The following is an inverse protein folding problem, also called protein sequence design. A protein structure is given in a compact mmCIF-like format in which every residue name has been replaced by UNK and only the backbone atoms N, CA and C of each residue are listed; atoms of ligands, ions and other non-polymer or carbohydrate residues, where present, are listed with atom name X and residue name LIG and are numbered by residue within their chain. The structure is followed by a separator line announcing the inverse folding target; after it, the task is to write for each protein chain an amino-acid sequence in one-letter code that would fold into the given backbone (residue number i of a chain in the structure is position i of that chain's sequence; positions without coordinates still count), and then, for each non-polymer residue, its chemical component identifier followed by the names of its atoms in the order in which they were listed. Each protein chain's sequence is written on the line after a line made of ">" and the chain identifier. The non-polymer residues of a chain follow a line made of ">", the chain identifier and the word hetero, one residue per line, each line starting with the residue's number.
data_IF_066789991222
#
_entry.id   IF_066789991222
#
_cell.length_a   1.000
_cell.length_b   1.000
_cell.length_c   1.000
_cell.angle_alpha   90.00
_cell.angle_beta   90.00
_cell.angle_gamma   90.00
#
_symmetry.space_group_name_H-M   'P 1'
#
loop_
_entity.id
_entity.type
_entity.pdbx_description
1 polymer ?
#
# COMPACT_ATOMS: atom_id res chain seq x y z
N UNK A 1 -12.86 -30.09 -46.71
CA UNK A 1 -12.54 -28.70 -46.07
C UNK A 1 -11.44 -27.89 -45.64
N UNK A 2 -10.71 -27.60 -46.80
CA UNK A 2 -9.66 -26.59 -46.40
C UNK A 2 -9.89 -25.82 -44.99
N UNK A 3 -8.55 -26.68 -44.49
CA UNK A 3 -8.60 -25.87 -43.10
C UNK A 3 -8.88 -24.05 -42.84
N UNK A 4 -9.60 -24.24 -42.10
CA UNK A 4 -9.87 -22.84 -42.48
C UNK A 4 -8.46 -21.12 -41.58
N UNK A 5 -7.75 -21.33 -42.79
CA UNK A 5 -6.58 -20.40 -42.42
C UNK A 5 -7.16 -19.58 -41.48
N UNK A 6 -6.75 -19.75 -39.99
CA UNK A 6 -6.63 -18.59 -39.04
C UNK A 6 -6.76 -16.98 -39.55
N UNK A 7 -7.63 -16.22 -39.78
CA UNK A 7 -7.12 -14.78 -40.04
C UNK A 7 -6.65 -14.47 -38.87
N UNK A 8 -5.90 -13.70 -39.56
CA UNK A 8 -5.24 -12.30 -38.40
C UNK A 8 -6.35 -11.60 -38.00
N UNK A 9 -7.06 -11.19 -38.84
CA UNK A 9 -8.45 -10.63 -38.10
C UNK A 9 -9.14 -11.09 -37.03
N UNK A 10 -8.94 -12.51 -37.22
CA UNK A 10 -9.72 -12.75 -36.12
C UNK A 10 -8.82 -13.01 -34.90
N UNK A 11 -7.71 -13.25 -34.57
CA UNK A 11 -7.13 -12.86 -33.40
C UNK A 11 -7.19 -11.34 -33.03
N UNK A 12 -6.81 -10.49 -33.98
CA UNK A 12 -6.31 -9.00 -33.51
C UNK A 12 -7.87 -8.44 -33.28
N UNK A 13 -9.17 -9.21 -33.47
CA UNK A 13 -10.27 -8.71 -32.66
C UNK A 13 -10.61 -9.20 -31.54
N UNK A 14 -9.95 -10.38 -31.27
CA UNK A 14 -9.95 -11.12 -30.20
C UNK A 14 -9.37 -10.16 -28.94
N UNK A 15 -7.90 -10.01 -29.62
CA UNK A 15 -6.97 -8.81 -28.69
C UNK A 15 -7.73 -7.58 -28.64
N UNK A 16 -8.57 -6.79 -28.86
CA UNK A 16 -9.04 -5.90 -29.27
C UNK A 16 -9.89 -5.66 -27.95
N UNK A 17 -10.89 -6.88 -28.22
CA UNK A 17 -11.26 -7.10 -27.12
C UNK A 17 -11.73 -7.52 -25.59
N UNK A 18 -10.44 -8.51 -25.40
CA UNK A 18 -9.59 -8.75 -24.46
C UNK A 18 -8.97 -7.39 -23.96
N UNK A 19 -8.78 -6.86 -24.73
CA UNK A 19 -7.75 -5.13 -23.78
C UNK A 19 -8.79 -4.18 -23.41
N UNK A 20 -9.68 -4.02 -24.03
CA UNK A 20 -10.97 -3.58 -23.67
C UNK A 20 -11.86 -3.90 -22.01
N UNK A 21 -11.69 -5.06 -22.21
CA UNK A 21 -12.00 -5.77 -21.07
C UNK A 21 -11.18 -5.88 -20.05
N UNK A 22 -9.99 -5.85 -19.94
CA UNK A 22 -9.11 -5.54 -19.18
C UNK A 22 -8.97 -4.16 -18.47
N UNK A 23 -8.64 -3.44 -19.41
CA UNK A 23 -8.38 -1.70 -19.35
C UNK A 23 -10.09 -1.36 -18.45
N UNK A 24 -10.90 -1.88 -18.82
CA UNK A 24 -12.46 -1.65 -17.95
C UNK A 24 -12.50 -2.07 -16.63
N UNK A 25 -11.83 -3.77 -16.69
CA UNK A 25 -11.85 -4.38 -15.21
C UNK A 25 -11.17 -3.14 -14.42
N UNK A 26 -9.80 -3.05 -15.00
CA UNK A 26 -8.81 -2.73 -14.51
C UNK A 26 -8.92 -1.12 -13.82
N UNK A 27 -9.42 -0.36 -14.66
CA UNK A 27 -10.06 0.74 -14.32
C UNK A 27 -10.99 1.09 -13.30
N UNK A 28 -11.92 0.19 -13.37
CA UNK A 28 -13.49 0.07 -12.47
C UNK A 28 -13.04 -0.52 -10.91
N UNK A 29 -11.66 -1.67 -10.34
CA UNK A 29 -11.26 -1.10 -9.30
C UNK A 29 -11.23 -0.22 -8.75
N UNK A 30 -11.45 -0.64 -7.06
CA UNK A 30 -11.14 0.63 -6.14
C UNK A 30 -10.33 0.16 -5.39
N UNK A 31 -8.94 -0.09 -5.61
CA UNK A 31 -8.01 -0.52 -4.32
C UNK A 31 -7.59 0.47 -3.17
N UNK A 32 -7.56 0.31 -2.36
CA UNK A 32 -7.46 1.02 -0.85
C UNK A 32 -6.27 1.68 -0.30
N UNK A 33 -5.32 1.33 -1.43
CA UNK A 33 -3.98 1.66 -0.76
C UNK A 33 -3.86 3.08 -0.48
N UNK A 34 -4.17 3.93 -1.89
CA UNK A 34 -4.21 5.47 -1.65
C UNK A 34 -4.84 6.58 -0.34
N UNK A 35 -5.33 5.52 0.42
CA UNK A 35 -5.77 6.00 1.36
C UNK A 35 -4.87 6.34 2.69
N UNK A 36 -3.19 5.30 2.81
CA UNK A 36 -2.83 5.37 3.45
C UNK A 36 -1.38 5.52 2.85
N UNK A 37 -0.79 5.30 1.79
CA UNK A 37 0.58 5.50 1.31
C UNK A 37 0.41 6.14 0.16
N UNK A 38 1.57 6.85 -0.04
CA UNK A 38 1.85 7.68 -1.17
C UNK A 38 2.60 7.53 -2.55
N UNK A 39 2.09 7.36 -3.67
CA UNK A 39 2.44 7.15 -5.08
C UNK A 39 3.45 8.02 -5.01
N UNK A 40 4.77 7.23 -4.90
CA UNK A 40 5.94 7.42 -6.25
C UNK A 40 6.71 6.61 -7.34
N UNK A 41 6.60 7.40 -8.10
CA UNK A 41 7.19 7.34 -9.60
C UNK A 41 8.71 7.01 -9.61
N UNK A 42 8.82 5.72 -10.01
CA UNK A 42 9.85 5.15 -9.75
C UNK A 42 10.79 5.60 -11.26
N UNK A 43 12.18 5.48 -11.40
CA UNK A 43 12.97 5.20 -12.48
C UNK A 43 14.30 4.18 -12.56
N UNK A 44 14.58 4.23 -11.61
CA UNK A 44 15.62 3.23 -10.86
C UNK A 44 15.21 1.44 -10.61
N UNK A 45 16.60 0.85 -10.03
CA UNK A 45 16.20 -0.38 -9.99
C UNK A 45 16.51 -0.07 -8.31
N UNK A 46 16.32 0.61 -7.76
CA UNK A 46 16.25 1.18 -6.26
C UNK A 46 16.53 2.60 -6.18
N UNK A 47 15.61 2.66 -5.59
CA UNK A 47 15.46 4.24 -5.06
C UNK A 47 15.70 4.60 -3.89
N UNK A 48 16.59 5.79 -3.26
CA UNK A 48 16.95 6.18 -2.42
C UNK A 48 16.05 7.56 -2.21
N UNK A 49 15.57 7.18 -0.92
CA UNK A 49 15.15 8.50 -0.03
C UNK A 49 16.24 9.06 0.84
N UNK A 50 16.72 9.87 0.47
CA UNK A 50 17.78 10.33 1.59
C UNK A 50 16.77 11.88 1.98
N UNK A 51 15.30 12.09 1.63
CA UNK A 51 14.45 13.17 2.67
C UNK A 51 14.03 12.43 3.84
N UNK A 52 14.19 11.20 4.11
CA UNK A 52 13.45 10.60 5.01
C UNK A 52 13.84 10.91 6.26
N UNK A 53 15.54 11.11 6.75
CA UNK A 53 15.65 11.47 8.05
C UNK A 53 15.56 13.06 8.41
N UNK A 54 14.22 13.67 7.64
CA UNK A 54 14.25 14.81 8.06
C UNK A 54 12.78 15.15 8.01
N UNK A 55 12.04 15.25 9.29
CA UNK A 55 10.73 16.13 9.28
C UNK A 55 10.85 17.61 9.32
N UNK A 56 10.75 18.54 8.33
CA UNK A 56 10.81 19.83 8.32
C UNK A 56 10.22 20.71 9.55
N UNK A 57 10.80 22.21 9.36
CA UNK A 57 10.09 22.84 11.06
C UNK A 57 10.91 24.56 10.58
N UNK A 58 10.11 25.60 10.89
CA UNK A 58 10.74 26.44 10.61
C UNK A 58 10.73 26.89 12.03
N UNK A 59 12.08 27.84 12.03
CA UNK A 59 12.52 28.78 12.98
C UNK A 59 12.62 29.63 13.48
N UNK A 60 12.58 30.18 14.22
CA UNK A 60 12.27 31.68 14.66
C UNK A 60 13.72 32.75 13.29
N UNK A 61 13.66 33.30 12.59
CA UNK A 61 15.12 34.00 12.04
C UNK A 61 15.18 34.92 13.33
N UNK A 62 16.74 34.79 13.19
CA UNK A 62 17.56 35.45 14.28
C UNK A 62 18.60 36.10 14.03
N UNK A 63 19.20 35.47 13.18
CA UNK A 63 20.80 35.91 12.10
C UNK A 63 21.00 35.12 10.68
N UNK A 64 21.78 34.43 10.58
CA UNK A 64 22.21 33.62 9.30
C UNK A 64 21.09 32.15 9.23
N UNK A 65 21.53 31.98 8.31
CA UNK A 65 20.08 30.65 8.14
C UNK A 65 21.11 29.75 8.77
N UNK A 66 20.58 29.00 9.91
CA UNK A 66 21.17 27.45 10.09
C UNK A 66 20.98 26.21 9.27
N UNK A 67 21.38 26.28 8.40
CA UNK A 67 21.59 25.21 7.55
C UNK A 67 21.93 23.87 7.94
N UNK A 68 20.65 23.01 8.37
CA UNK A 68 20.74 21.54 8.33
C UNK A 68 21.38 20.97 7.22
N UNK A 69 22.10 20.23 7.80
CA UNK A 69 23.02 19.37 6.80
C UNK A 69 21.89 17.80 6.75
N UNK A 70 22.09 17.28 5.43
CA UNK A 70 21.39 15.91 4.95
C UNK A 70 22.23 15.04 5.16
N UNK A 71 22.14 14.53 6.48
CA UNK A 71 22.70 13.04 6.51
C UNK A 71 22.40 11.79 5.24
N UNK A 72 23.30 11.00 5.09
CA UNK A 72 23.63 10.43 4.13
C UNK A 72 22.92 8.83 4.02
N UNK A 73 23.09 8.42 5.01
CA UNK A 73 22.09 7.47 5.45
C UNK A 73 20.63 7.10 5.05
N UNK A 74 20.64 6.95 3.72
CA UNK A 74 19.69 6.63 2.68
C UNK A 74 18.40 5.45 2.68
N UNK A 75 17.58 5.55 3.40
CA UNK A 75 16.49 4.49 3.42
C UNK A 75 16.47 3.99 1.72
N UNK A 76 16.37 2.68 1.22
CA UNK A 76 17.01 1.97 0.03
C UNK A 76 15.58 1.26 -0.01
N UNK A 77 14.85 1.64 -1.66
CA UNK A 77 13.51 0.65 -1.64
C UNK A 77 13.93 -0.42 -3.10
N UNK A 78 14.15 -1.45 -2.85
CA UNK A 78 13.75 -1.97 -4.39
C UNK A 78 12.65 -2.37 -5.05
N UNK A 79 12.44 -2.45 -6.35
CA UNK A 79 11.52 -2.55 -7.31
C UNK A 79 11.71 -4.28 -7.34
N UNK A 80 10.42 -4.83 -7.05
CA UNK A 80 10.61 -5.81 -7.25
C UNK A 80 9.46 -6.48 -8.65
N UNK A 81 9.43 -7.83 -9.37
CA UNK A 81 9.09 -7.84 -10.54
C UNK A 81 7.14 -8.43 -10.24
N UNK A 82 6.58 -8.15 -10.45
CA UNK A 82 5.04 -8.80 -10.55
C UNK A 82 4.52 -9.62 -12.31
N UNK A 83 4.20 -10.58 -11.90
CA UNK A 83 3.38 -10.96 -13.68
C UNK A 83 2.36 -12.19 -13.21
N UNK A 84 1.25 -12.27 -13.74
CA UNK A 84 0.34 -12.93 -14.04
C UNK A 84 0.22 -13.39 -15.27
N UNK A 85 -0.23 -14.41 -15.87
CA UNK A 85 -0.34 -14.62 -16.92
C UNK A 85 -1.09 -15.68 -17.46
N UNK A 86 -2.46 -15.90 -18.45
CA UNK A 86 -3.23 -16.99 -18.51
C UNK A 86 -2.88 -17.30 -20.02
N UNK A 87 -3.28 -19.07 -20.22
CA UNK A 87 -2.82 -19.73 -21.73
C UNK A 87 -4.39 -19.74 -22.45
N UNK A 88 -4.65 -19.43 -23.53
CA UNK A 88 -6.13 -19.61 -24.61
C UNK A 88 -5.51 -20.69 -25.51
N UNK A 89 -6.13 -21.49 -25.48
CA UNK A 89 -6.19 -22.53 -26.20
C UNK A 89 -6.41 -22.02 -28.18
N UNK A 90 -5.31 -22.87 -28.77
CA UNK A 90 -5.84 -22.23 -30.03
C UNK A 90 -6.75 -22.55 -30.76
N UNK A 91 -7.59 -24.41 -30.17
CA UNK A 91 -8.62 -24.66 -30.86
C UNK A 91 -10.09 -23.67 -30.33
N UNK A 92 -9.88 -23.11 -28.88
CA UNK A 92 -10.93 -22.42 -28.65
C UNK A 92 -11.22 -21.39 -29.57
N UNK A 93 -10.05 -20.59 -30.04
CA UNK A 93 -10.01 -19.18 -30.96
C UNK A 93 -10.46 -19.50 -32.29
N UNK A 94 -10.47 -20.88 -32.93
CA UNK A 94 -10.68 -21.43 -33.95
C UNK A 94 -11.91 -21.20 -33.70
N UNK A 95 -12.54 -22.03 -33.29
CA UNK A 95 -13.88 -22.68 -32.93
C UNK A 95 -14.60 -21.12 -32.04
N UNK A 96 -14.40 -20.08 -31.96
CA UNK A 96 -15.29 -18.77 -31.60
C UNK A 96 -15.74 -19.43 -30.13
N UNK A 97 -15.02 -20.02 -29.09
CA UNK A 97 -14.99 -20.33 -28.00
C UNK A 97 -14.43 -19.24 -27.12
N UNK A 98 -14.28 -18.15 -27.79
CA UNK A 98 -13.25 -17.23 -26.64
C UNK A 98 -14.07 -16.60 -25.61
N UNK A 99 -15.25 -16.38 -25.75
CA UNK A 99 -16.18 -15.58 -24.39
C UNK A 99 -16.29 -15.86 -23.13
N UNK A 100 -15.61 -17.44 -22.56
CA UNK A 100 -15.49 -18.05 -21.87
C UNK A 100 -14.14 -17.88 -21.18
N UNK A 101 -13.55 -16.88 -21.57
CA UNK A 101 -11.58 -16.74 -20.90
C UNK A 101 -12.14 -15.10 -20.90
N UNK A 102 -13.35 -14.07 -20.61
CA UNK A 102 -13.51 -12.86 -20.49
C UNK A 102 -13.64 -12.88 -19.33
N UNK A 103 -14.14 -13.49 -18.67
CA UNK A 103 -13.93 -13.67 -16.79
C UNK A 103 -12.24 -14.03 -16.15
N UNK A 104 -11.74 -14.48 -17.23
CA UNK A 104 -10.30 -14.78 -16.89
C UNK A 104 -9.24 -13.68 -17.35
N UNK A 105 -10.03 -12.58 -17.91
CA UNK A 105 -9.37 -11.44 -18.23
C UNK A 105 -9.65 -10.82 -17.20
N UNK A 106 -10.63 -10.06 -16.99
CA UNK A 106 -11.30 -9.24 -15.97
C UNK A 106 -10.87 -10.01 -14.55
N UNK A 107 -11.05 -11.32 -14.10
CA UNK A 107 -10.05 -11.58 -13.02
C UNK A 107 -8.28 -11.23 -12.71
N UNK A 108 -7.52 -11.36 -14.02
CA UNK A 108 -6.29 -10.54 -14.60
C UNK A 108 -6.16 -9.41 -14.08
N UNK A 109 -6.97 -8.94 -14.54
CA UNK A 109 -7.04 -6.77 -14.17
C UNK A 109 -7.71 -6.70 -13.01
N UNK A 110 -8.37 -7.37 -12.50
CA UNK A 110 -8.84 -6.65 -10.76
C UNK A 110 -7.51 -7.27 -10.12
N UNK A 111 -6.85 -8.54 -10.21
CA UNK A 111 -5.63 -8.56 -9.52
C UNK A 111 -4.39 -7.82 -9.62
N UNK A 112 -4.44 -7.21 -10.87
CA UNK A 112 -3.49 -6.67 -11.30
C UNK A 112 -3.68 -4.93 -10.36
N UNK A 113 -4.78 -4.31 -10.24
CA UNK A 113 -5.08 -3.54 -10.25
C UNK A 113 -5.05 -3.17 -8.60
N UNK A 114 -5.67 -4.45 -7.85
CA UNK A 114 -5.35 -4.31 -6.33
C UNK A 114 -3.96 -5.20 -5.68
N UNK A 115 -3.59 -5.41 -6.65
CA UNK A 115 -1.65 -5.56 -6.05
C UNK A 115 -0.98 -4.81 -5.21
N UNK A 116 -1.27 -3.67 -5.70
CA UNK A 116 -0.57 -2.34 -4.50
C UNK A 116 -1.17 -2.55 -3.46
N UNK A 117 -2.39 -2.81 -3.46
CA UNK A 117 -2.96 -3.06 -2.03
C UNK A 117 -2.01 -4.13 -1.28
N UNK A 118 -1.84 -5.76 -1.69
CA UNK A 118 -1.22 -6.14 -1.24
C UNK A 118 0.22 -6.05 -0.85
N UNK A 119 0.83 -5.09 -1.75
CA UNK A 119 2.24 -4.48 -1.28
C UNK A 119 2.35 -3.84 -0.21
N UNK A 120 1.34 -2.61 -0.06
CA UNK A 120 1.31 -1.84 0.89
C UNK A 120 0.66 -2.01 2.32
N UNK A 121 -0.47 -3.15 2.72
CA UNK A 121 -1.36 -3.75 3.39
C UNK A 121 0.35 -4.73 3.74
N UNK A 122 0.99 -5.14 3.32
CA UNK A 122 1.68 -6.58 3.72
C UNK A 122 2.90 -5.09 4.28
N UNK A 123 3.39 -4.67 3.79
CA UNK A 123 4.19 -3.74 4.38
C UNK A 123 3.74 -2.97 5.63
N UNK A 124 2.22 -2.79 5.62
CA UNK A 124 2.03 -2.03 7.28
C UNK A 124 2.01 -3.19 8.19
N UNK A 125 1.75 -4.41 7.91
CA UNK A 125 1.42 -5.81 8.88
C UNK A 125 2.84 -6.38 8.99
N UNK A 126 4.09 -6.13 8.31
CA UNK A 126 5.30 -6.11 8.32
C UNK A 126 6.20 -5.38 9.21
N UNK A 127 5.30 -4.13 9.44
CA UNK A 127 5.83 -2.93 10.08
C UNK A 127 7.11 -3.24 11.29
N UNK A 128 6.21 -4.45 12.13
CA UNK A 128 6.93 -4.48 13.29
C UNK A 128 8.17 -5.46 13.72
N UNK A 129 8.53 -5.86 12.36
CA UNK A 129 9.39 -6.82 11.95
C UNK A 129 10.51 -6.25 10.77
N UNK A 130 10.10 -5.48 9.99
CA UNK A 130 10.84 -4.78 8.99
C UNK A 130 11.00 -3.35 9.38
N UNK A 131 12.76 -3.12 9.16
CA UNK A 131 13.65 -1.55 9.50
C UNK A 131 13.04 -0.49 8.08
N UNK A 132 13.15 0.57 9.42
CA UNK A 132 12.59 1.62 8.23
C UNK A 132 13.77 2.61 8.01
N UNK A 133 13.98 4.11 7.93
CA UNK A 133 15.00 4.69 7.72
C UNK A 133 16.01 5.10 8.23
N UNK A 134 15.37 4.83 10.04
CA UNK A 134 16.41 4.97 11.19
C UNK A 134 17.02 3.86 11.86
N UNK A 135 16.64 2.81 10.89
CA UNK A 135 17.38 1.17 11.23
C UNK A 135 16.22 0.70 11.82
N UNK A 136 15.67 1.04 13.19
CA UNK A 136 14.63 0.70 14.03
C UNK A 136 13.53 -0.09 13.10
N UNK A 137 12.33 -0.90 13.32
CA UNK A 137 11.16 -1.29 12.73
C UNK A 137 10.37 -0.37 12.79
N UNK A 138 9.60 -0.60 11.57
CA UNK A 138 8.72 0.78 11.69
C UNK A 138 7.54 0.94 12.45
N UNK A 139 6.95 -0.39 13.15
CA UNK A 139 6.62 -0.33 14.44
C UNK A 139 7.67 -0.58 15.63
N UNK A 140 8.24 0.33 16.59
CA UNK A 140 8.91 -0.18 17.48
C UNK A 140 9.02 0.93 19.21
N UNK A 141 9.49 0.24 19.89
CA UNK A 141 9.54 1.03 21.43
C UNK A 141 10.70 2.12 21.25
N UNK A 142 11.97 1.89 20.45
CA UNK A 142 13.26 2.34 20.59
C UNK A 142 13.49 3.10 19.58
N UNK A 143 12.65 4.33 18.91
CA UNK A 143 13.00 4.91 18.39
C UNK A 143 13.94 6.16 18.52
N UNK A 144 15.30 6.29 17.88
CA UNK A 144 16.22 7.38 18.53
C UNK A 144 15.42 8.37 18.03
N UNK A 145 15.26 10.39 18.74
CA UNK A 145 15.14 10.95 18.53
C UNK A 145 16.41 11.83 19.42
N UNK A 146 16.57 12.69 18.13
CA UNK A 146 17.91 13.71 19.06
C UNK A 146 16.86 15.21 19.99
N UNK A 147 17.30 15.28 21.24
CA UNK A 147 15.93 16.40 21.89
C UNK A 147 17.51 16.83 22.65
N UNK A 148 17.17 18.15 21.97
CA UNK A 148 18.34 19.10 22.74
C UNK A 148 20.22 18.52 23.10
N UNK A 149 20.30 17.95 21.87
CA UNK A 149 21.73 17.39 21.87
C UNK A 149 21.38 16.19 22.19
N UNK A 150 20.55 15.53 22.91
CA UNK A 150 20.74 14.18 23.73
C UNK A 150 19.94 13.09 22.98
N UNK A 151 20.19 11.86 23.31
CA UNK A 151 19.22 11.02 21.91
C UNK A 151 18.11 10.10 23.18
N UNK A 152 17.06 10.61 22.55
CA UNK A 152 15.59 10.34 23.76
C UNK A 152 15.29 8.70 22.70
N UNK A 153 14.86 7.22 23.09
CA UNK A 153 14.08 6.91 22.79
C UNK A 153 12.45 6.79 22.28
N UNK A 154 11.95 6.47 21.37
CA UNK A 154 10.64 6.65 21.59
C UNK A 154 9.94 5.65 20.93
N UNK A 155 8.32 5.53 21.61
CA UNK A 155 7.80 4.35 20.94
C UNK A 155 6.80 5.05 20.10
N UNK A 156 6.44 4.46 18.78
CA UNK A 156 5.08 4.02 18.01
C UNK A 156 4.29 2.77 17.98
N UNK A 157 3.90 1.96 19.12
CA UNK A 157 3.58 0.88 19.33
C UNK A 157 2.89 0.59 20.94
N UNK A 158 2.20 -0.19 20.95
CA UNK A 158 1.97 -1.04 21.66
C UNK A 158 1.94 -2.37 21.59
N UNK A 159 3.08 -3.51 22.50
CA UNK A 159 2.60 -4.51 22.67
C UNK A 159 1.76 -5.21 22.52
N UNK A 160 1.13 -6.78 22.78
CA UNK A 160 0.07 -7.29 22.93
C UNK A 160 0.38 -8.89 22.15
N UNK A 161 -1.09 -9.70 22.01
CA UNK A 161 -0.46 -10.77 21.26
C UNK A 161 -1.98 -10.91 20.59
N UNK A 162 -3.14 -10.25 20.26
CA UNK A 162 -4.02 -9.60 19.76
C UNK A 162 -3.40 -9.77 18.05
N UNK A 163 -4.99 -9.57 17.11
CA UNK A 163 -4.67 -9.17 15.84
C UNK A 163 -4.48 -7.67 15.67
N UNK A 164 -3.44 -6.99 15.12
CA UNK A 164 -3.29 -5.53 14.94
C UNK A 164 -4.36 -5.01 14.02
N UNK A 165 -4.15 -3.36 15.15
CA UNK A 165 -4.26 -2.51 14.70
C UNK A 165 -3.81 -1.39 14.90
N UNK A 166 -4.01 0.12 13.36
CA UNK A 166 -3.65 0.82 13.06
C UNK A 166 -3.56 2.31 12.88
N UNK A 167 -3.17 2.95 13.35
CA UNK A 167 -3.48 4.42 13.95
C UNK A 167 -2.79 5.48 12.58
N UNK A 168 -3.27 5.90 11.76
CA UNK A 168 -2.42 6.30 11.16
C UNK A 168 -3.17 8.05 11.03
N UNK A 169 -1.57 8.88 10.81
CA UNK A 169 -1.73 10.54 10.27
C UNK A 169 -1.71 10.74 8.84
N UNK A 170 -2.62 10.33 8.13
CA UNK A 170 -2.84 10.15 6.87
C UNK A 170 -2.97 11.78 5.67
N UNK A 171 -3.29 13.23 6.52
CA UNK A 171 -3.46 14.75 6.60
C UNK A 171 -2.58 15.15 6.21
N UNK A 172 -1.41 14.75 6.50
CA UNK A 172 0.09 15.71 6.26
C UNK A 172 0.81 15.55 5.06
N UNK A 173 1.74 16.25 4.80
CA UNK A 173 2.79 16.41 3.50
C UNK A 173 2.77 14.95 2.96
N UNK A 174 3.03 14.05 3.61
CA UNK A 174 3.13 12.68 2.93
C UNK A 174 2.55 11.77 4.00
N UNK A 175 1.61 10.95 3.60
CA UNK A 175 1.28 9.79 4.49
C UNK A 175 2.30 8.64 5.20
N UNK A 176 1.91 7.85 6.04
CA UNK A 176 3.21 6.80 6.82
C UNK A 176 3.64 6.00 5.94
N UNK A 177 3.17 5.60 4.56
CA UNK A 177 3.85 4.67 3.48
C UNK A 177 4.06 4.70 2.18
N UNK A 178 4.68 4.55 1.55
CA UNK A 178 5.11 5.00 0.28
C UNK A 178 4.74 3.65 -0.64
N UNK A 179 3.92 3.83 -2.01
CA UNK A 179 3.78 2.86 -2.84
C UNK A 179 4.90 3.22 -4.29
N UNK A 180 5.82 2.81 -4.76
CA UNK A 180 6.32 2.87 -5.74
C UNK A 180 6.53 2.09 -7.02
N UNK A 181 5.58 3.18 -7.79
CA UNK A 181 5.44 2.67 -8.84
C UNK A 181 6.52 2.59 -10.39
N UNK A 182 6.75 1.43 -10.19
CA UNK A 182 7.82 1.62 -11.89
C UNK A 182 7.41 1.53 -13.13
N UNK A 183 6.68 -0.05 -13.43
CA UNK A 183 5.99 -0.08 -14.30
C UNK A 183 4.75 -0.80 -13.87
N UNK A 184 3.61 0.04 -14.20
CA UNK A 184 1.81 -0.08 -14.62
C UNK A 184 1.99 -1.04 -15.25
N UNK A 185 0.59 -2.08 -14.62
CA UNK A 185 0.43 -3.26 -15.54
C UNK A 185 -0.54 -3.16 -16.72
N UNK A 186 -0.26 -3.42 -17.80
CA UNK A 186 -0.94 -3.73 -19.14
C UNK A 186 -1.15 -4.85 -19.34
N UNK A 187 -1.98 -5.36 -20.26
CA UNK A 187 -2.38 -6.52 -21.13
C UNK A 187 -1.19 -6.64 -21.99
N UNK A 188 -0.15 -7.85 -21.98
CA UNK A 188 0.46 -7.92 -22.78
C UNK A 188 -0.46 -9.19 -23.49
N UNK A 189 -0.25 -9.20 -24.63
CA UNK A 189 -0.60 -10.36 -25.81
C UNK A 189 0.44 -11.08 -26.65
N UNK A 190 0.74 -12.10 -26.29
CA UNK A 190 1.33 -13.06 -27.08
C UNK A 190 1.29 -13.86 -27.76
N UNK A 191 0.17 -13.31 -29.16
CA UNK A 191 -0.28 -14.11 -30.27
C UNK A 191 0.65 -14.73 -31.79
N UNK A 192 1.36 -14.19 -31.80
CA UNK A 192 1.48 -14.54 -33.26
C UNK A 192 2.14 -15.73 -33.64
N UNK A 193 1.63 -16.52 -34.17
CA UNK A 193 1.74 -18.05 -34.19
C UNK A 193 3.05 -17.88 -34.94
N UNK A 194 3.95 -17.10 -35.73
CA UNK A 194 5.02 -17.48 -36.72
C UNK A 194 5.93 -17.21 -35.71
N UNK A 195 5.97 -16.13 -34.79
CA UNK A 195 6.92 -15.69 -34.21
C UNK A 195 7.24 -16.24 -32.40
N UNK A 196 5.65 -16.88 -31.92
CA UNK A 196 5.75 -16.80 -30.44
C UNK A 196 6.37 -18.86 -30.32
N UNK A 197 7.36 -19.10 -29.74
CA UNK A 197 7.49 -20.14 -29.29
C UNK A 197 6.76 -21.30 -28.36
N UNK A 198 5.70 -20.27 -27.81
CA UNK A 198 4.55 -20.88 -27.14
C UNK A 198 3.60 -21.60 -28.07
N UNK A 199 2.97 -21.02 -28.71
CA UNK A 199 2.29 -21.10 -30.32
C UNK A 199 2.70 -22.38 -30.59
N UNK A 200 4.10 -22.13 -31.32
CA UNK A 200 4.72 -23.43 -31.85
C UNK A 200 4.44 -24.91 -31.26
N UNK A 201 5.16 -24.72 -29.48
CA UNK A 201 5.48 -25.81 -28.78
C UNK A 201 4.35 -25.83 -28.23
N UNK A 202 3.19 -25.76 -27.65
CA UNK A 202 1.85 -25.49 -27.11
C UNK A 202 0.97 -25.32 -27.76
N UNK A 203 0.99 -25.02 -28.84
CA UNK A 203 -0.74 -24.34 -29.60
C UNK A 203 -1.38 -23.43 -28.38
N UNK A 204 -0.70 -22.98 -27.51
CA UNK A 204 -1.44 -21.76 -26.97
C UNK A 204 -0.96 -20.30 -27.02
N UNK A 205 -2.32 -19.14 -26.86
CA UNK A 205 -1.79 -18.12 -27.29
C UNK A 205 -2.08 -17.51 -26.04
N UNK A 206 -0.79 -16.47 -25.08
CA UNK A 206 -0.64 -16.13 -24.16
C UNK A 206 -1.20 -14.87 -23.75
N UNK A 207 -2.07 -14.30 -22.95
CA UNK A 207 -2.64 -12.94 -22.00
C UNK A 207 -2.22 -13.06 -20.74
N UNK A 208 -0.97 -11.98 -20.75
CA UNK A 208 -0.12 -11.70 -19.53
C UNK A 208 -0.28 -10.38 -18.94
N UNK A 209 -0.31 -10.16 -17.82
CA UNK A 209 0.20 -8.71 -17.16
C UNK A 209 1.65 -8.42 -16.66
N UNK A 210 2.03 -7.24 -16.46
CA UNK A 210 3.72 -7.87 -15.34
C UNK A 210 3.27 -5.87 -15.02
N UNK A 211 3.87 -6.04 -13.47
CA UNK A 211 3.99 -4.62 -12.93
C UNK A 211 5.55 -4.72 -12.29
N UNK A 212 5.79 -3.41 -11.65
CA UNK A 212 7.31 -3.09 -11.12
C UNK A 212 7.08 -2.22 -10.09
N UNK A 213 7.49 -2.58 -9.17
CA UNK A 213 7.12 -1.93 -7.53
C UNK A 213 7.08 -1.97 -6.90
N UNK A 214 6.98 -1.45 -5.74
CA UNK A 214 7.50 -1.93 -4.13
C UNK A 214 6.69 -0.84 -2.85
N UNK A 215 6.53 -1.71 -1.88
CA UNK A 215 5.85 -0.55 -0.93
C UNK A 215 6.53 -0.36 0.09
N UNK A 216 7.12 0.45 1.39
CA UNK A 216 7.35 0.74 2.10
C UNK A 216 7.08 1.84 3.17
N UNK A 217 8.01 2.61 3.64
CA UNK A 217 7.99 3.04 5.18
C UNK A 217 8.07 4.79 4.36
N UNK A 218 7.51 5.25 5.27
CA UNK A 218 8.18 6.97 5.48
C UNK A 218 8.29 7.47 6.62
N UNK A 219 8.23 8.23 7.50
CA UNK A 219 8.10 8.39 8.56
C UNK A 219 7.23 8.08 9.84
N UNK A 220 7.58 7.21 10.55
CA UNK A 220 7.55 6.35 11.75
C UNK A 220 6.39 7.09 12.35
N UNK A 221 6.48 8.48 13.04
CA UNK A 221 5.97 8.98 13.70
C UNK A 221 4.67 9.19 13.31
N UNK A 222 4.20 9.44 11.93
CA UNK A 222 2.97 9.40 11.58
C UNK A 222 1.70 8.09 11.10
N UNK A 223 2.77 7.02 12.01
CA UNK A 223 1.66 5.51 12.19
C UNK A 223 1.96 5.03 13.75
N UNK A 224 0.82 4.51 14.57
CA UNK A 224 1.10 3.96 15.44
C UNK A 224 0.38 2.31 15.31
N UNK A 225 1.42 1.41 15.74
CA UNK A 225 0.92 0.07 15.82
C UNK A 225 0.80 -0.99 16.77
N UNK A 226 -0.68 -1.61 17.05
CA UNK A 226 -0.66 -1.98 17.78
C UNK A 226 -1.40 -3.47 17.83
N UNK A 227 -0.56 -4.18 18.64
CA UNK A 227 -0.94 -5.82 19.08
C UNK A 227 -1.97 -5.95 20.06
N UNK A 228 -1.81 -4.70 21.16
CA UNK A 228 -2.96 -5.19 22.20
C UNK A 228 -4.19 -4.98 21.97
N UNK A 229 -5.14 -5.26 22.78
CA UNK A 229 -7.15 -5.08 22.37
C UNK A 229 -7.39 -4.42 22.01
N UNK A 230 -8.45 -4.08 21.18
CA UNK A 230 -8.71 -2.43 20.42
C UNK A 230 -9.98 -2.35 21.33
N UNK A 231 -9.35 -1.61 22.04
CA UNK A 231 -10.49 -0.71 23.67
C UNK A 231 -10.65 0.86 23.35
N UNK A 232 -11.56 1.16 23.83
CA UNK A 232 -11.18 2.85 24.38
C UNK A 232 -9.99 3.71 24.76
N UNK A 233 -9.79 2.78 25.67
CA UNK A 233 -8.52 2.89 26.25
C UNK A 233 -7.39 2.50 25.62
N UNK A 234 -7.11 1.74 24.99
CA UNK A 234 -5.65 1.38 24.06
C UNK A 234 -5.34 2.67 23.08
N UNK A 235 -6.63 2.45 22.34
CA UNK A 235 -7.47 3.62 21.45
C UNK A 235 -6.76 5.31 21.76
N UNK A 236 -7.16 5.63 22.91
CA UNK A 236 -6.69 6.99 23.66
C UNK A 236 -5.59 7.00 23.70
N UNK A 237 -4.93 6.00 24.42
CA UNK A 237 -3.49 6.23 24.87
C UNK A 237 -2.46 5.96 23.47
N UNK A 238 -2.82 5.07 22.13
CA UNK A 238 -2.47 5.32 21.10
C UNK A 238 -2.48 6.90 20.44
N UNK A 239 -3.46 7.34 20.73
CA UNK A 239 -3.87 8.96 19.91
C UNK A 239 -2.69 9.56 21.05
N UNK A 240 -3.13 9.39 22.09
CA UNK A 240 -1.78 10.78 22.72
C UNK A 240 -0.92 10.60 22.47
N UNK A 241 -0.39 9.35 22.39
CA UNK A 241 1.43 8.97 22.28
C UNK A 241 1.75 9.59 21.15
N UNK A 242 0.59 9.32 19.78
CA UNK A 242 0.95 9.84 18.15
C UNK A 242 1.00 12.06 18.42
N UNK A 243 -0.10 12.51 19.27
CA UNK A 243 -0.73 13.36 19.66
C UNK A 243 1.00 14.45 20.25
N UNK A 244 1.39 13.56 20.92
CA UNK A 244 2.64 13.84 22.09
C UNK A 244 3.80 13.93 21.24
N UNK A 245 4.16 13.38 20.04
CA UNK A 245 5.50 13.08 19.46
C UNK A 245 6.08 14.63 18.73
N UNK A 246 7.27 14.48 19.22
CA UNK A 246 8.36 15.60 19.43
C UNK A 246 9.13 14.81 18.40
N UNK A 247 9.64 16.49 17.10
CA UNK A 247 11.11 16.43 16.54
C UNK A 247 11.91 17.04 17.25
N UNK A 248 12.84 17.10 16.40
CA UNK A 248 14.16 17.76 17.09
C UNK A 248 14.40 18.82 17.62
N UNK A 249 14.88 19.09 18.70
CA UNK A 249 14.83 20.41 20.19
C UNK A 249 13.46 20.31 20.71
N UNK A 250 12.77 19.05 20.31
CA UNK A 250 11.71 19.34 21.70
C UNK A 250 10.28 20.08 20.85
N UNK A 251 10.09 19.98 19.62
CA UNK A 251 9.02 20.93 18.74
C UNK A 251 8.25 19.96 18.76
N UNK A 252 6.87 20.58 19.00
CA UNK A 252 6.02 19.11 18.48
C UNK A 252 5.23 19.41 16.83
N UNK A 253 5.33 18.08 16.92
CA UNK A 253 4.92 17.85 15.27
C UNK A 253 4.03 18.06 14.69
N UNK A 254 2.74 18.42 15.71
CA UNK A 254 1.61 18.64 15.59
C UNK A 254 0.71 17.28 14.67
N UNK A 255 1.18 16.20 14.87
CA UNK A 255 0.57 14.94 14.91
C UNK A 255 -0.74 14.67 15.41
N UNK A 256 -1.88 14.94 14.27
CA UNK A 256 -2.96 14.42 14.41
C UNK A 256 -4.00 13.08 13.98
N UNK A 257 -3.64 11.86 14.42
CA UNK A 257 -4.29 11.12 13.60
C UNK A 257 -5.63 10.84 13.32
N UNK A 258 -6.02 10.11 12.34
CA UNK A 258 -7.21 10.45 11.74
C UNK A 258 -7.80 9.30 11.42
N UNK A 259 -6.72 8.21 10.54
CA UNK A 259 -7.37 6.68 10.06
C UNK A 259 -7.12 5.76 11.05
N UNK A 260 -8.04 5.03 11.63
CA UNK A 260 -8.22 3.65 11.84
C UNK A 260 -8.29 2.34 11.25
N UNK A 261 -7.04 1.88 10.99
CA UNK A 261 -6.99 0.62 10.25
C UNK A 261 -6.59 -0.81 11.08
N UNK A 262 -8.23 -1.46 10.70
CA UNK A 262 -7.89 -2.87 11.01
C UNK A 262 -8.39 -4.33 10.10
N UNK A 263 -8.28 -5.06 10.66
CA UNK A 263 -8.73 -6.42 9.79
C UNK A 263 -10.29 -6.32 10.13
N UNK A 264 -11.38 -7.71 9.21
CA UNK A 264 -12.58 -7.71 9.34
C UNK A 264 -12.95 -8.03 10.73
N UNK A 265 -12.55 -8.47 11.53
CA UNK A 265 -12.85 -9.14 12.91
C UNK A 265 -12.76 -8.23 14.21
N UNK A 266 -11.81 -6.85 13.86
CA UNK A 266 -11.75 -6.24 14.66
C UNK A 266 -12.95 -4.77 14.16
N UNK A 267 -13.39 -5.25 13.00
CA UNK A 267 -14.45 -3.86 12.62
C UNK A 267 -15.79 -3.39 13.72
N UNK A 268 -16.48 -4.30 14.43
CA UNK A 268 -17.30 -3.89 15.21
C UNK A 268 -17.20 -3.10 16.17
N UNK A 269 -15.45 -3.79 17.27
CA UNK A 269 -15.05 -3.07 18.03
C UNK A 269 -14.32 -1.38 17.55
N UNK A 270 -13.95 -1.63 16.20
CA UNK A 270 -13.58 -0.26 16.00
C UNK A 270 -14.58 0.83 15.69
N UNK A 271 -15.89 0.39 15.41
CA UNK A 271 -17.22 1.06 15.35
C UNK A 271 -17.48 1.94 16.30
N UNK A 272 -17.60 0.81 17.37
CA UNK A 272 -18.13 1.32 18.93
C UNK A 272 -17.01 1.85 19.23
N UNK A 273 -15.55 1.97 18.89
CA UNK A 273 -15.00 3.21 19.31
C UNK A 273 -15.77 4.79 19.31
N UNK A 274 -15.52 4.77 17.48
CA UNK A 274 -15.32 5.81 16.93
C UNK A 274 -16.63 6.31 15.77
N UNK A 275 -17.75 5.39 15.92
CA UNK A 275 -19.02 5.50 15.30
C UNK A 275 -20.26 5.45 16.21
N UNK A 276 -20.06 4.86 17.32
CA UNK A 276 -21.07 5.75 18.29
C UNK A 276 -21.24 6.91 18.72
N UNK A 277 -21.98 7.25 18.90
CA UNK A 277 -22.33 8.52 19.53
C UNK A 277 -22.53 8.67 21.27
N UNK A 278 -23.07 7.44 21.60
CA UNK A 278 -23.55 7.70 23.18
C UNK A 278 -23.37 6.09 23.46
N UNK A 279 -22.57 5.99 24.41
CA UNK A 279 -22.22 4.65 24.94
C UNK A 279 -23.60 3.90 25.91
N UNK A 280 -23.43 2.83 25.84
CA UNK A 280 -24.68 1.87 26.68
C UNK A 280 -25.50 2.59 27.91
N UNK A 281 -24.57 3.67 28.77
CA UNK A 281 -25.07 4.01 30.09
C UNK A 281 -25.79 5.66 29.61
N UNK A 282 -26.21 5.55 28.10
CA UNK A 282 -26.80 6.74 28.11
C UNK A 282 -25.80 8.20 28.06
N UNK A 283 -24.06 8.18 28.12
CA UNK A 283 -23.08 9.45 28.19
C UNK A 283 -22.46 9.34 26.61
N UNK A 284 -22.18 10.61 26.17
CA UNK A 284 -21.66 10.65 25.25
C UNK A 284 -20.25 10.13 24.80
N UNK A 285 -19.91 9.12 23.62
CA UNK A 285 -18.91 9.08 23.61
C UNK A 285 -17.11 10.09 23.23
N UNK A 286 -16.34 10.08 23.93
CA UNK A 286 -15.63 10.65 23.85
C UNK A 286 -14.99 10.85 22.80
N UNK A 287 -14.89 9.66 22.33
CA UNK A 287 -14.25 9.10 20.58
C UNK A 287 -14.87 8.90 19.65
N UNK A 288 -16.26 9.38 19.95
CA UNK A 288 -16.32 9.72 18.19
C UNK A 288 -16.37 10.68 17.48
N UNK A 289 -16.03 10.50 16.25
CA UNK A 289 -15.87 11.11 15.00
C UNK A 289 -14.34 11.06 15.14
N UNK A 290 -13.28 10.85 15.66
CA UNK A 290 -12.07 11.07 16.02
C UNK A 290 -11.32 10.38 15.05
N UNK A 291 -11.49 9.41 14.52
CA UNK A 291 -10.75 8.82 12.78
C UNK A 291 -11.95 8.44 12.57
N UNK A 292 -11.71 8.20 11.20
CA UNK A 292 -12.22 7.47 10.44
C UNK A 292 -11.70 5.28 10.06
N UNK A 293 -12.73 4.79 9.67
CA UNK A 293 -12.54 3.79 9.94
C UNK A 293 -12.06 2.72 8.23
N UNK A 294 -10.92 2.73 8.20
CA UNK A 294 -10.42 1.35 7.07
C UNK A 294 -10.47 0.09 7.59
N UNK A 295 -11.47 -0.57 7.33
CA UNK A 295 -11.74 -2.08 7.47
C UNK A 295 -10.99 -2.54 6.37
N UNK A 296 -10.24 -3.21 6.25
CA UNK A 296 -9.42 -3.96 5.11
C UNK A 296 -9.40 -5.67 4.90
N UNK A 297 -10.22 -6.54 3.97
CA UNK A 297 -9.29 -7.91 4.43
C UNK A 297 -7.70 -8.26 4.24
N UNK A 298 -6.88 -7.04 4.10
CA UNK A 298 -5.65 -7.55 3.50
C UNK A 298 -4.89 -7.57 4.75
N UNK A 299 -5.49 -7.15 5.97
CA UNK A 299 -4.80 -7.30 7.51
C UNK A 299 -5.70 -8.96 7.73
N UNK A 300 -5.94 -9.67 7.48
CA UNK A 300 -6.57 -10.60 7.62
C UNK A 300 -5.63 -11.46 7.93
N UNK A 301 -5.42 -12.35 8.98
CA UNK A 301 -4.78 -13.77 8.96
C UNK A 301 -3.76 -14.19 10.45
#
# INVERSE_FOLDING_TARGET
>A
MPAKRMSRELLSRLNTGFKAIFNKAFESASPQWQNIAEKVNSTAKVETYTWLNQIPGMKRWIDERRVKKLERDAYQLRNEKFEDTIAVEREDVEDDNVGTYSMAVKGLAEAAAEHPDELVFKALKEGFESPCYDGQNFFDPDHPVIIDGEEVSVSNMQDGSGPAWFLLATKKSVKPLIYQDRVKAELIVHDDPEKSNTVFMKDQYLYGTRSRGAAGYTFWQLAFGSRAPLTPENFKAARAAMASLVGDQGRPLNIVPNLLVVPPELEGAAEEIVKVKRTDGGKDNAHYGKAEILMTPWLAG
#
